data_IF_848234385780
#
_entry.id   IF_848234385780
#
_cell.length_a   1.000
_cell.length_b   1.000
_cell.length_c   1.000
_cell.angle_alpha   90.00
_cell.angle_beta   90.00
_cell.angle_gamma   90.00
#
_symmetry.space_group_name_H-M   'P 1'
#
loop_
_entity.id
_entity.type
_entity.pdbx_description
1 polymer ?
#
# COMPACT_ATOMS: atom_id res chain seq x y z
N UNK A 1 10.96 24.67 -14.71
CA UNK A 1 11.25 23.26 -13.95
C UNK A 1 10.42 22.99 -13.56
N UNK A 2 9.18 21.80 -13.59
CA UNK A 2 8.14 21.45 -13.03
C UNK A 2 9.28 20.15 -11.81
N UNK A 3 9.47 20.25 -10.53
CA UNK A 3 10.06 19.25 -9.84
C UNK A 3 9.17 17.41 -10.07
N UNK A 4 10.16 16.78 -10.81
CA UNK A 4 9.48 14.98 -10.27
C UNK A 4 8.90 15.12 -9.01
N UNK A 5 7.92 14.41 -8.56
CA UNK A 5 6.69 14.25 -7.70
C UNK A 5 7.86 13.94 -6.26
N UNK A 6 7.44 13.71 -5.28
CA UNK A 6 8.51 13.25 -4.08
C UNK A 6 8.31 11.94 -4.42
N UNK A 7 9.73 11.04 -4.03
CA UNK A 7 9.72 10.11 -4.11
C UNK A 7 11.74 9.74 -3.95
N UNK A 8 12.08 10.80 -3.60
CA UNK A 8 13.85 10.15 -3.71
C UNK A 8 14.49 10.09 -2.43
N UNK A 9 13.32 9.67 -1.80
CA UNK A 9 14.33 8.99 -0.52
C UNK A 9 13.54 8.20 0.23
N UNK A 10 12.57 7.81 0.03
CA UNK A 10 11.56 7.05 1.59
C UNK A 10 12.76 5.72 1.76
N UNK A 11 12.58 5.13 2.78
CA UNK A 11 13.03 4.03 3.62
C UNK A 11 11.84 3.10 3.03
N UNK A 12 12.23 1.28 3.23
CA UNK A 12 11.50 0.89 2.75
C UNK A 12 10.06 0.19 3.91
N UNK A 13 10.57 0.91 4.48
CA UNK A 13 9.05 0.88 5.63
C UNK A 13 8.15 2.20 5.45
N UNK A 14 8.71 3.26 5.05
CA UNK A 14 8.06 4.63 4.73
C UNK A 14 6.79 3.96 3.87
N UNK A 15 7.95 3.39 2.40
CA UNK A 15 7.40 2.97 1.36
C UNK A 15 6.01 2.35 1.24
N UNK A 16 6.42 0.81 2.58
CA UNK A 16 4.97 0.31 3.04
C UNK A 16 4.04 1.08 4.18
N UNK A 17 4.49 1.88 4.63
CA UNK A 17 3.64 2.94 5.35
C UNK A 17 2.67 3.28 4.71
N UNK A 18 3.26 3.68 3.14
CA UNK A 18 2.42 4.89 2.41
C UNK A 18 1.72 3.75 1.62
N UNK A 19 2.30 2.68 1.14
CA UNK A 19 1.45 1.79 1.05
C UNK A 19 -0.01 1.42 1.58
N UNK A 20 0.23 0.90 3.02
CA UNK A 20 -1.11 0.85 3.80
C UNK A 20 -2.45 2.35 3.67
N UNK A 21 -1.44 3.10 3.59
CA UNK A 21 -2.42 4.69 3.59
C UNK A 21 -2.73 4.46 2.79
N UNK A 22 -2.09 4.55 1.23
CA UNK A 22 -3.00 4.32 -0.17
C UNK A 22 -4.43 3.58 0.10
N UNK A 23 -4.06 1.98 0.29
CA UNK A 23 -5.32 1.08 0.53
C UNK A 23 -6.54 1.54 1.65
N UNK A 24 -5.89 2.28 2.59
CA UNK A 24 -6.90 3.33 3.56
C UNK A 24 -7.72 4.14 2.98
N UNK A 25 -6.78 4.85 2.03
CA UNK A 25 -7.63 6.27 1.79
C UNK A 25 -8.33 5.80 0.32
N UNK A 26 -8.15 4.73 -0.32
CA UNK A 26 -8.59 4.04 -1.52
C UNK A 26 -10.13 3.83 -0.89
N UNK A 27 -9.94 2.88 0.31
CA UNK A 27 -11.20 2.47 0.98
C UNK A 27 -12.33 3.66 1.67
N UNK A 28 -12.00 4.38 2.48
CA UNK A 28 -12.52 5.63 2.65
C UNK A 28 -13.02 6.53 1.35
N UNK A 29 -12.41 6.40 0.33
CA UNK A 29 -13.16 7.62 -1.10
C UNK A 29 -13.80 6.95 -1.10
N UNK A 30 -14.34 5.71 -1.15
CA UNK A 30 -15.22 4.90 -1.90
C UNK A 30 -16.48 4.77 -0.71
N UNK A 31 -16.19 4.87 -0.12
CA UNK A 31 -17.36 5.00 1.48
C UNK A 31 -17.48 3.74 1.78
N UNK A 32 -16.11 3.06 1.79
CA UNK A 32 -16.14 1.48 2.44
C UNK A 32 -15.61 1.41 3.84
N UNK A 33 -15.50 0.74 4.81
CA UNK A 33 -14.81 0.24 6.36
C UNK A 33 -13.38 0.06 5.59
N UNK A 34 -12.49 0.82 6.55
CA UNK A 34 -11.54 0.45 7.03
C UNK A 34 -11.05 -0.84 7.69
N UNK A 35 -11.29 -2.02 7.16
CA UNK A 35 -11.19 -3.17 7.64
C UNK A 35 -9.85 -3.87 6.96
N UNK A 36 -9.02 -4.52 8.37
CA UNK A 36 -8.08 -5.47 7.41
C UNK A 36 -8.10 -6.75 6.13
N UNK A 37 -8.97 -6.66 6.16
CA UNK A 37 -9.52 -7.65 5.04
C UNK A 37 -9.65 -6.59 3.76
N UNK A 38 -10.49 -5.47 3.94
CA UNK A 38 -10.90 -4.17 2.47
C UNK A 38 -8.98 -3.63 2.93
N UNK A 39 -8.03 -3.41 3.29
CA UNK A 39 -6.81 -3.23 2.73
C UNK A 39 -6.28 -4.49 2.38
N UNK A 40 -6.27 -5.38 2.78
CA UNK A 40 -5.63 -6.70 2.58
C UNK A 40 -5.74 -6.87 0.33
N UNK A 41 -6.83 -7.00 0.49
CA UNK A 41 -7.66 -6.79 -0.78
C UNK A 41 -7.04 -5.79 -1.60
N UNK A 42 -7.06 -4.74 -1.13
CA UNK A 42 -7.25 -3.25 -2.17
C UNK A 42 -5.63 -3.43 -2.02
N UNK A 43 -4.50 -3.59 -1.31
CA UNK A 43 -2.94 -4.00 -1.72
C UNK A 43 -2.88 -5.22 -2.49
N UNK A 44 -3.50 -6.33 -2.71
CA UNK A 44 -3.55 -7.26 -3.34
C UNK A 44 -3.90 -6.98 -4.79
N UNK A 45 -5.17 -6.03 -5.04
CA UNK A 45 -5.59 -5.75 -6.27
C UNK A 45 -4.23 -4.78 -6.75
N UNK A 46 -3.55 -3.58 -6.14
CA UNK A 46 -2.56 -3.55 -6.85
C UNK A 46 -0.91 -3.99 -7.05
N UNK A 47 -1.23 -4.80 -6.20
CA UNK A 47 0.16 -5.90 -6.30
C UNK A 47 -0.04 -6.43 -7.88
N UNK A 48 -1.26 -7.02 -8.38
CA UNK A 48 -1.54 -7.59 -9.46
C UNK A 48 -1.89 -6.74 -10.32
N UNK A 49 -1.80 -5.34 -10.29
CA UNK A 49 -1.89 -4.58 -11.29
C UNK A 49 -0.15 -4.12 -11.58
N UNK A 50 0.79 -3.83 -10.64
CA UNK A 50 1.65 -3.70 -10.72
C UNK A 50 2.92 -4.62 -11.44
N UNK A 51 3.62 -4.35 -12.52
CA UNK A 51 4.37 -4.97 -13.10
C UNK A 51 6.20 -4.76 -12.98
N UNK A 52 6.22 -4.09 -11.55
CA UNK A 52 7.64 -3.40 -11.27
C UNK A 52 7.45 -4.57 -9.76
N UNK A 53 8.88 -5.29 -10.03
CA UNK A 53 8.88 -6.09 -9.24
C UNK A 53 9.50 -5.42 -7.69
N UNK A 54 9.83 -4.33 -7.35
CA UNK A 54 10.42 -3.39 -6.43
C UNK A 54 9.01 -3.17 -5.67
N UNK A 55 8.09 -2.78 -6.27
CA UNK A 55 7.20 -2.38 -5.70
C UNK A 55 5.83 -3.03 -5.83
N UNK A 56 5.47 -4.62 -5.94
CA UNK A 56 5.44 -6.05 -5.90
C UNK A 56 5.21 -5.95 -4.71
N UNK A 57 7.33 -6.40 -4.62
CA UNK A 57 7.32 -6.64 -2.72
C UNK A 57 7.12 -5.63 -1.77
N UNK A 58 7.05 -4.30 -1.88
CA UNK A 58 6.26 -3.26 -0.94
C UNK A 58 5.17 -3.24 -0.90
N UNK A 59 4.09 -3.89 -2.07
CA UNK A 59 2.63 -4.08 -1.79
C UNK A 59 2.18 -5.74 -1.06
N UNK A 60 3.36 -6.25 -0.84
CA UNK A 60 3.33 -8.17 -0.50
C UNK A 60 3.72 -7.68 1.07
N UNK A 61 4.78 -6.74 1.22
CA UNK A 61 5.11 -6.72 2.73
C UNK A 61 4.13 -5.87 3.78
N UNK A 62 3.36 -4.61 2.88
CA UNK A 62 2.08 -3.92 3.44
C UNK A 62 1.04 -5.08 4.15
N UNK A 63 0.51 -6.24 2.62
CA UNK A 63 -0.31 -7.04 3.20
C UNK A 63 0.21 -7.87 4.56
N UNK A 64 1.17 -8.28 4.61
CA UNK A 64 1.81 -9.26 5.61
C UNK A 64 1.91 -8.49 6.83
N UNK A 65 2.18 -6.63 6.95
CA UNK A 65 2.18 -6.35 8.10
C UNK A 65 0.82 -5.77 8.44
N UNK A 66 -0.15 -5.56 7.35
CA UNK A 66 -1.34 -5.31 7.59
C UNK A 66 -1.86 -6.57 8.08
N UNK A 67 -2.02 -8.11 7.97
CA UNK A 67 -2.34 -9.24 8.97
C UNK A 67 -1.29 -9.70 10.16
N UNK A 68 -0.52 -9.29 9.84
CA UNK A 68 0.46 -9.55 11.33
C UNK A 68 -0.11 -8.66 12.95
N UNK A 69 -1.27 -7.43 12.51
CA UNK A 69 -1.72 -6.65 13.65
C UNK A 69 -2.68 -7.94 14.05
N UNK A 70 -2.65 -8.76 14.10
CA UNK A 70 -4.08 -9.47 14.43
C UNK A 70 -3.89 -10.90 15.16
N UNK A 71 -2.78 -11.24 15.14
CA UNK A 71 -1.96 -12.08 15.80
C UNK A 71 -1.75 -11.57 17.18
#
# INVERSE_FOLDING_TARGET
MTKPSGNVNLTRDELIREAIGFAAAYLIKNNLPVTTRGLSLTLLMEEEKTNIAERKAIYQEARKMVLRKMQ
#
